data_IF_391689050400
#
_entry.id   IF_391689050400
#
_cell.length_a   1.000
_cell.length_b   1.000
_cell.length_c   1.000
_cell.angle_alpha   90.00
_cell.angle_beta   90.00
_cell.angle_gamma   90.00
#
_symmetry.space_group_name_H-M   'P 1'
#
loop_
_entity.id
_entity.type
_entity.pdbx_description
1 polymer ?
#
# COMPACT_ATOMS: atom_id res chain seq x y z
N UNK A 1 18.65 16.92 -9.82
CA UNK A 1 17.54 17.43 -9.36
C UNK A 1 16.32 18.00 -10.30
N UNK A 2 15.98 17.82 -11.46
CA UNK A 2 15.15 18.95 -12.06
C UNK A 2 13.78 17.17 -12.48
N UNK A 3 13.92 16.69 -11.77
CA UNK A 3 12.61 15.49 -11.80
C UNK A 3 11.34 15.32 -11.41
N UNK A 4 11.41 16.30 -10.34
CA UNK A 4 9.99 17.04 -9.68
C UNK A 4 9.33 17.78 -10.67
N UNK A 5 9.01 18.00 -11.82
CA UNK A 5 8.22 18.77 -13.23
C UNK A 5 6.71 18.78 -11.80
N UNK A 6 6.34 19.83 -11.31
CA UNK A 6 5.04 19.83 -10.37
C UNK A 6 4.21 19.41 -10.70
N UNK A 7 3.99 17.84 -11.96
CA UNK A 7 3.04 16.99 -12.82
C UNK A 7 3.31 15.71 -11.77
N UNK A 8 4.49 15.88 -11.63
CA UNK A 8 5.09 14.34 -10.83
C UNK A 8 4.86 14.69 -9.37
N UNK A 9 5.24 15.77 -8.39
CA UNK A 9 4.87 15.67 -7.58
C UNK A 9 2.92 15.71 -7.34
N UNK A 10 2.58 16.44 -8.17
CA UNK A 10 1.19 16.09 -7.99
C UNK A 10 0.23 14.61 -7.95
N UNK A 11 1.28 14.21 -8.84
CA UNK A 11 0.82 12.11 -9.09
C UNK A 11 1.46 11.66 -7.50
N UNK A 12 2.69 12.07 -7.24
CA UNK A 12 3.09 11.03 -5.94
C UNK A 12 2.13 11.84 -5.04
N UNK A 13 1.93 13.22 -4.80
CA UNK A 13 0.68 13.64 -3.66
C UNK A 13 -0.40 12.55 -3.70
N UNK A 14 -0.90 12.56 -5.09
CA UNK A 14 -2.28 12.29 -5.47
C UNK A 14 -2.17 10.73 -4.96
N UNK A 15 -1.32 10.10 -5.30
CA UNK A 15 -0.93 8.57 -4.84
C UNK A 15 -1.50 8.24 -3.34
N UNK A 16 -0.04 9.18 -2.52
CA UNK A 16 -0.32 9.22 -1.33
C UNK A 16 -1.33 9.40 -0.18
N UNK A 17 -2.43 10.65 -0.78
CA UNK A 17 -4.05 10.78 -0.47
C UNK A 17 -4.83 9.08 -0.56
N UNK A 18 -4.85 8.81 -1.95
CA UNK A 18 -5.53 7.79 -2.18
C UNK A 18 -5.09 6.44 -1.03
N UNK A 19 -3.63 6.18 -0.72
CA UNK A 19 -2.81 5.47 0.28
C UNK A 19 -3.79 5.50 1.81
N UNK A 20 -4.06 6.80 2.29
CA UNK A 20 -4.75 7.02 3.02
C UNK A 20 -5.93 7.09 2.79
N UNK A 21 -6.74 7.24 2.11
CA UNK A 21 -8.20 6.67 1.88
C UNK A 21 -7.83 5.02 2.03
N UNK A 22 -7.72 4.06 1.57
CA UNK A 22 -7.53 2.90 1.45
C UNK A 22 -7.00 2.13 2.83
N UNK A 23 -6.06 3.13 3.76
CA UNK A 23 -5.90 2.66 4.97
C UNK A 23 -6.99 2.80 5.71
N UNK A 24 -8.23 3.86 6.06
CA UNK A 24 -9.53 4.07 6.85
C UNK A 24 -10.30 3.10 5.87
N UNK A 25 -10.23 2.94 4.99
CA UNK A 25 -11.21 1.53 4.59
C UNK A 25 -10.61 0.27 4.87
N UNK A 26 -9.56 0.24 5.18
CA UNK A 26 -9.45 -1.24 5.74
C UNK A 26 -9.72 -1.36 7.41
N UNK A 27 -9.17 -0.24 8.29
CA UNK A 27 -9.67 0.41 8.96
C UNK A 27 -10.96 -0.02 9.60
N UNK A 28 -12.02 0.95 8.70
CA UNK A 28 -13.71 0.75 8.52
C UNK A 28 -13.72 -0.80 8.44
N UNK A 29 -13.19 -1.51 7.66
CA UNK A 29 -13.73 -2.63 7.02
C UNK A 29 -13.56 -3.91 8.45
N UNK A 30 -12.24 -3.54 8.88
CA UNK A 30 -12.31 -3.88 10.74
C UNK A 30 -13.11 -4.02 11.55
N UNK A 31 -13.40 -2.45 11.52
CA UNK A 31 -14.49 -2.13 12.56
C UNK A 31 -15.27 -2.97 12.27
N UNK A 32 -16.00 -3.51 10.71
CA UNK A 32 -16.99 -4.00 10.36
C UNK A 32 -17.41 -5.52 10.84
N UNK A 33 -15.82 -5.96 10.76
CA UNK A 33 -16.00 -7.42 11.16
C UNK A 33 -16.22 -7.57 12.85
N UNK A 34 -15.79 -7.03 13.68
CA UNK A 34 -15.90 -6.75 14.61
C UNK A 34 -17.23 -6.70 15.17
N UNK A 35 -17.85 -5.86 14.20
CA UNK A 35 -20.10 -5.80 14.28
C UNK A 35 -20.49 -7.32 13.91
N UNK A 36 -19.28 -8.56 13.42
CA UNK A 36 -20.35 -9.70 12.69
C UNK A 36 -21.44 -9.26 11.42
N UNK A 37 -20.56 -8.02 10.52
CA UNK A 37 -21.11 -7.61 9.49
C UNK A 37 -20.02 -8.11 8.17
N UNK A 38 -19.93 -9.53 8.00
CA UNK A 38 -19.00 -9.97 7.56
C UNK A 38 -19.37 -9.80 5.62
N UNK A 39 -20.71 -9.57 5.33
CA UNK A 39 -20.90 -9.21 3.68
C UNK A 39 -20.22 -7.77 3.47
N UNK A 40 -21.01 -6.58 4.47
CA UNK A 40 -20.16 -5.70 4.03
C UNK A 40 -18.78 -5.58 4.62
N UNK A 41 -18.20 -6.22 5.25
CA UNK A 41 -16.30 -6.36 5.58
C UNK A 41 -15.85 -6.71 4.39
N UNK A 42 -16.59 -8.09 3.64
CA UNK A 42 -15.82 -8.48 2.50
C UNK A 42 -16.37 -7.39 1.09
N UNK A 43 -16.98 -6.57 0.89
CA UNK A 43 -17.23 -5.81 0.05
C UNK A 43 -16.22 -4.46 0.26
N UNK A 44 -15.94 -3.72 1.34
CA UNK A 44 -15.25 -2.91 2.05
C UNK A 44 -13.32 -3.52 1.46
N UNK A 45 -13.48 -4.15 1.36
CA UNK A 45 -11.83 -5.29 1.77
C UNK A 45 -11.56 -5.26 0.39
N UNK A 46 -12.60 -5.81 0.10
CA UNK A 46 -12.35 -5.72 -2.08
C UNK A 46 -12.17 -4.82 -2.52
N UNK A 47 -12.73 -3.50 -2.43
CA UNK A 47 -12.75 -2.16 -2.69
C UNK A 47 -11.50 -1.46 -1.96
N UNK A 48 -10.89 -2.00 -1.12
CA UNK A 48 -9.71 -0.72 -0.75
C UNK A 48 -8.61 -1.69 -1.17
N UNK A 49 -8.85 -3.19 -1.51
CA UNK A 49 -7.70 -3.93 -2.00
C UNK A 49 -7.90 -3.87 -4.19
N UNK A 50 -8.80 -3.15 -5.02
CA UNK A 50 -8.78 -3.33 -6.19
C UNK A 50 -8.43 -1.69 -6.13
N UNK A 51 -8.93 -0.40 -5.30
CA UNK A 51 -8.17 0.48 -5.57
C UNK A 51 -6.80 0.52 -5.36
N UNK A 52 -6.30 0.08 -4.19
CA UNK A 52 -4.25 -0.15 -3.98
C UNK A 52 -3.90 -0.81 -5.46
N UNK A 53 -4.32 -2.00 -6.10
CA UNK A 53 -4.02 -2.77 -7.07
C UNK A 53 -4.02 -1.48 -8.46
N UNK A 54 -5.16 -0.52 -8.72
CA UNK A 54 -4.95 0.35 -9.30
C UNK A 54 -3.87 1.11 -9.26
N UNK A 55 -3.49 2.04 -7.97
CA UNK A 55 -2.82 3.01 -7.44
C UNK A 55 -1.02 1.97 -8.07
N UNK A 56 -0.83 0.24 -7.81
CA UNK A 56 0.16 0.09 -7.71
C UNK A 56 0.60 -0.20 -9.24
N UNK A 57 -0.49 -0.68 -10.02
CA UNK A 57 -0.20 -0.85 -11.56
C UNK A 57 0.21 0.58 -12.13
N UNK A 58 -0.49 1.85 -12.27
CA UNK A 58 -0.59 2.72 -12.82
C UNK A 58 0.22 3.47 -12.44
N UNK A 59 0.51 4.05 -11.03
CA UNK A 59 1.49 4.97 -10.03
C UNK A 59 2.76 4.05 -9.61
N UNK A 60 3.01 2.98 -8.90
CA UNK A 60 3.87 2.63 -8.40
C UNK A 60 5.27 1.88 -8.87
N UNK A 61 4.80 0.95 -9.76
CA UNK A 61 5.37 0.14 -10.23
C UNK A 61 6.45 0.89 -11.20
N UNK A 62 5.23 1.41 -11.97
CA UNK A 62 6.16 3.01 -13.00
C UNK A 62 7.04 3.44 -12.46
N UNK A 63 6.63 4.27 -11.46
CA UNK A 63 7.97 5.09 -10.77
C UNK A 63 8.64 4.12 -9.95
N UNK A 64 8.49 2.92 -9.36
CA UNK A 64 9.62 1.91 -9.16
C UNK A 64 10.39 2.00 -10.20
N UNK A 65 10.12 1.27 -11.43
CA UNK A 65 10.82 1.25 -12.75
C UNK A 65 11.75 2.39 -13.32
N UNK A 66 10.18 3.12 -13.47
CA UNK A 66 11.59 4.16 -14.28
C UNK A 66 12.46 5.31 -13.54
N UNK A 67 12.34 6.01 -11.90
CA UNK A 67 12.78 6.95 -11.12
C UNK A 67 13.15 6.09 -10.34
N UNK A 68 12.75 5.26 -9.35
CA UNK A 68 13.69 5.08 -7.70
C UNK A 68 14.70 3.96 -8.47
N UNK A 69 14.52 2.99 -8.95
CA UNK A 69 15.27 1.89 -9.28
C UNK A 69 16.55 2.56 -10.21
N UNK A 70 16.56 3.74 -10.91
CA UNK A 70 17.29 4.48 -11.92
C UNK A 70 18.29 5.52 -10.42
N UNK A 71 17.39 6.27 -10.43
CA UNK A 71 17.97 7.32 -9.74
C UNK A 71 18.41 7.02 -7.92
N UNK A 72 17.85 6.13 -7.22
CA UNK A 72 18.11 6.20 -6.24
C UNK A 72 18.69 4.86 -5.49
N UNK A 73 18.24 3.47 -6.05
CA UNK A 73 18.71 2.18 -5.75
C UNK A 73 19.80 2.01 -6.45
N UNK A 74 20.43 1.98 -7.89
CA UNK A 74 21.53 1.83 -8.71
C UNK A 74 22.58 2.51 -7.69
N UNK A 75 22.81 4.12 -8.23
CA UNK A 75 23.85 4.64 -7.51
C UNK A 75 24.47 4.62 -5.99
N UNK A 76 23.02 4.71 -5.36
CA UNK A 76 23.93 4.82 -3.74
C UNK A 76 22.18 3.59 -3.03
N UNK A 77 22.77 1.98 -2.92
CA UNK A 77 21.77 1.42 -2.67
C UNK A 77 21.89 1.28 -1.22
N UNK A 78 23.10 1.70 -0.68
CA UNK A 78 22.70 1.17 0.92
C UNK A 78 22.48 3.24 1.24
N UNK A 79 22.21 4.00 0.76
CA UNK A 79 21.53 5.77 1.22
C UNK A 79 20.46 5.28 1.77
N UNK A 80 19.96 5.72 3.02
CA UNK A 80 18.77 5.37 3.53
C UNK A 80 17.16 6.14 2.83
N UNK A 81 17.63 6.40 1.58
CA UNK A 81 16.44 6.50 0.80
C UNK A 81 15.75 5.61 0.20
N UNK A 82 17.29 4.40 -0.10
CA UNK A 82 17.27 3.42 -0.72
C UNK A 82 16.86 2.21 -0.07
N UNK A 83 17.11 2.45 1.30
CA UNK A 83 16.89 1.07 1.89
C UNK A 83 15.46 1.33 2.33
N UNK A 84 14.84 2.68 2.51
CA UNK A 84 13.61 3.26 2.90
C UNK A 84 12.21 2.40 1.89
N UNK A 85 12.76 2.83 0.40
CA UNK A 85 12.12 2.45 -0.95
C UNK A 85 12.29 0.39 -1.09
N UNK A 86 13.40 -0.15 -0.81
CA UNK A 86 13.15 -1.02 -0.71
C UNK A 86 12.14 -1.71 0.51
N UNK A 87 12.09 -1.35 1.47
CA UNK A 87 11.73 -2.21 2.55
C UNK A 87 9.88 -1.81 2.42
N UNK A 88 9.77 -0.60 1.99
CA UNK A 88 8.40 -0.09 1.47
C UNK A 88 7.87 -1.24 0.54
N UNK A 89 9.05 -1.34 -0.65
CA UNK A 89 8.51 -2.24 -1.77
C UNK A 89 8.02 -3.63 -1.31
N UNK A 90 9.04 -4.27 -0.58
CA UNK A 90 9.47 -5.50 -0.01
C UNK A 90 7.72 -5.67 1.02
N UNK A 91 7.53 -4.86 1.59
CA UNK A 91 6.29 -4.78 2.78
C UNK A 91 5.09 -5.08 1.97
N UNK A 92 5.18 -3.96 0.67
CA UNK A 92 3.79 -3.54 -0.13
C UNK A 92 3.40 -4.77 -0.93
N UNK A 93 4.96 -5.21 -1.33
CA UNK A 93 3.92 -6.88 -2.00
C UNK A 93 4.04 -7.78 -1.31
N UNK A 94 4.23 -7.75 -0.26
CA UNK A 94 3.60 -9.01 0.90
C UNK A 94 2.37 -8.65 1.17
N UNK A 95 2.12 -7.45 1.24
CA UNK A 95 0.80 -7.19 1.77
C UNK A 95 -0.28 -7.40 0.69
N UNK A 96 -0.17 -6.66 -0.11
CA UNK A 96 -0.89 -6.72 -1.54
C UNK A 96 -1.20 -8.20 -1.80
N UNK A 97 -0.19 -9.18 -2.36
CA UNK A 97 -0.17 -11.07 -2.23
C UNK A 97 -1.08 -11.72 -1.48
N UNK A 98 -0.50 -11.77 0.20
CA UNK A 98 -2.02 -11.92 0.92
C UNK A 98 -3.03 -11.06 0.97
N UNK A 99 -3.31 -10.14 0.34
CA UNK A 99 -4.59 -9.33 0.14
C UNK A 99 -5.43 -9.93 -0.73
N UNK A 100 -4.42 -10.14 -1.75
CA UNK A 100 -5.00 -10.73 -3.42
C UNK A 100 -5.89 -12.07 -3.02
N UNK A 101 -5.27 -12.93 -1.83
CA UNK A 101 -5.31 -14.19 -1.46
C UNK A 101 -6.40 -14.33 -0.62
N UNK A 102 -6.66 -13.38 0.16
CA UNK A 102 -7.75 -13.05 1.41
C UNK A 102 -8.87 -13.16 0.90
N UNK A 103 -8.45 -12.01 0.13
CA UNK A 103 -10.06 -11.58 -1.09
C UNK A 103 -11.01 -13.04 -1.88
N UNK A 104 -9.81 -13.08 -2.87
CA UNK A 104 -9.71 -14.61 -3.75
C UNK A 104 -10.80 -15.37 -3.03
N UNK A 105 -9.91 -15.74 -1.53
CA UNK A 105 -10.81 -16.79 -0.72
C UNK A 105 -11.59 -16.99 -0.70
N UNK A 106 -12.27 -15.45 0.24
CA UNK A 106 -13.92 -15.38 0.96
C UNK A 106 -14.33 -15.38 -0.46
N UNK A 107 -14.52 -15.15 -2.23
CA UNK A 107 -15.31 -14.75 -2.99
C UNK A 107 -15.31 -15.92 -3.48
N UNK A 108 -14.31 -16.72 -3.46
CA UNK A 108 -14.90 -18.53 -4.03
C UNK A 108 -15.28 -19.08 -3.38
N UNK A 109 -15.82 -18.66 -1.60
CA UNK A 109 -16.14 -20.09 -0.64
C UNK A 109 -17.50 -19.52 -0.07
N UNK A 110 -17.53 -17.86 0.13
CA UNK A 110 -18.93 -17.24 0.68
C UNK A 110 -18.98 -17.91 1.85
N UNK A 111 -18.37 -18.61 2.68
CA UNK A 111 -18.24 -19.39 4.05
C UNK A 111 -17.95 -18.39 5.07
N UNK A 112 -18.62 -18.30 6.03
CA UNK A 112 -18.51 -17.31 7.68
C UNK A 112 -17.32 -18.10 8.06
N UNK A 113 -17.27 -19.63 8.11
CA UNK A 113 -16.42 -20.52 8.59
C UNK A 113 -14.95 -20.14 8.36
N UNK A 114 -14.56 -19.78 7.08
CA UNK A 114 -13.88 -19.24 6.06
C UNK A 114 -13.07 -17.91 6.47
N UNK A 115 -13.99 -16.90 7.07
CA UNK A 115 -13.67 -15.77 7.46
C UNK A 115 -12.39 -16.07 9.18
N UNK A 116 -13.78 -16.88 9.67
CA UNK A 116 -12.95 -17.09 11.35
C UNK A 116 -11.70 -17.44 10.99
N UNK A 117 -11.34 -18.59 10.67
CA UNK A 117 -10.50 -19.54 10.27
C UNK A 117 -9.23 -18.84 10.18
N UNK A 118 -9.58 -17.51 9.40
CA UNK A 118 -8.16 -16.87 8.82
C UNK A 118 -8.23 -15.34 9.63
N UNK A 119 -8.76 -15.16 10.66
CA UNK A 119 -8.42 -14.43 11.45
C UNK A 119 -7.00 -13.78 11.88
N UNK A 120 -6.53 -15.00 12.23
CA UNK A 120 -4.57 -14.42 11.97
C UNK A 120 -4.13 -13.83 11.06
N UNK A 121 -4.25 -14.56 9.81
CA UNK A 121 -3.70 -13.77 8.71
C UNK A 121 -3.87 -12.70 8.25
N UNK A 122 -5.67 -12.35 8.32
CA UNK A 122 -5.93 -10.60 7.89
C UNK A 122 -5.58 -10.01 8.88
N UNK A 123 -4.94 -10.13 10.32
CA UNK A 123 -4.43 -9.25 11.32
C UNK A 123 -2.87 -9.07 10.81
N UNK A 124 -2.01 -10.16 10.49
CA UNK A 124 -1.09 -9.95 9.88
C UNK A 124 -0.83 -9.25 8.32
N UNK A 125 -1.72 -9.19 7.50
CA UNK A 125 -1.53 -8.45 6.51
C UNK A 125 -1.84 -7.23 6.87
N UNK A 126 -3.30 -7.10 7.53
CA UNK A 126 -3.07 -5.38 8.15
C UNK A 126 -2.05 -5.28 8.55
N UNK A 127 -1.13 -5.65 10.20
CA UNK A 127 -0.18 -5.27 10.16
C UNK A 127 1.05 -4.94 9.32
N UNK A 128 1.63 -5.83 8.19
CA UNK A 128 2.37 -5.71 7.07
C UNK A 128 2.17 -4.04 6.71
N UNK A 129 0.56 -4.10 5.94
CA UNK A 129 -0.09 -2.74 5.15
C UNK A 129 0.05 -1.62 5.68
N UNK A 130 0.11 -1.22 7.09
CA UNK A 130 0.20 -0.27 8.08
C UNK A 130 1.87 -0.24 7.72
N UNK A 131 2.40 -1.15 8.16
CA UNK A 131 3.95 -1.28 7.98
C UNK A 131 4.79 -0.32 6.94
N UNK A 132 3.91 -1.15 6.15
CA UNK A 132 4.36 -0.69 4.15
C UNK A 132 3.62 0.85 4.00
N UNK A 133 2.46 1.47 4.40
CA UNK A 133 1.91 2.63 3.85
C UNK A 133 3.34 3.18 5.12
N UNK A 134 3.70 3.23 6.48
CA UNK A 134 4.28 3.91 7.45
C UNK A 134 5.76 4.18 6.19
N UNK A 135 6.35 3.11 6.40
CA UNK A 135 8.01 3.36 5.38
C UNK A 135 7.48 4.35 3.83
N UNK A 136 6.34 3.76 3.30
CA UNK A 136 5.51 4.72 1.73
C UNK A 136 6.14 6.28 2.74
N UNK A 137 4.97 6.58 3.88
CA UNK A 137 5.27 8.41 3.65
C UNK A 137 6.77 8.84 4.43
N UNK A 138 7.36 8.05 5.06
CA UNK A 138 8.85 8.23 5.66
C UNK A 138 9.63 8.60 3.89
N UNK A 139 9.37 7.10 3.16
CA UNK A 139 9.96 7.67 1.60
C UNK A 139 9.63 8.73 0.94
N UNK A 140 8.06 9.30 0.91
CA UNK A 140 7.18 10.28 0.59
C UNK A 140 8.06 11.87 0.85
N UNK A 141 8.14 11.65 2.12
CA UNK A 141 8.67 12.88 3.04
C UNK A 141 10.23 12.98 2.63
N UNK A 142 11.15 11.89 2.25
CA UNK A 142 12.38 12.19 1.90
C UNK A 142 12.59 12.48 0.23
N UNK A 143 11.57 12.24 -0.40
CA UNK A 143 11.74 12.66 -1.86
C UNK A 143 11.10 14.23 -1.65
N UNK A 144 9.87 14.45 -1.21
CA UNK A 144 9.33 15.99 -1.34
C UNK A 144 10.12 17.30 -0.70
N UNK A 145 10.74 16.51 0.89
CA UNK A 145 11.22 17.53 2.04
C UNK A 145 12.34 18.17 1.26
N UNK A 146 13.36 18.10 0.45
CA UNK A 146 14.70 18.95 0.22
C UNK A 146 13.44 19.53 -0.66
N UNK A 147 12.83 19.66 -1.70
CA UNK A 147 12.23 20.47 -2.54
C UNK A 147 11.32 21.55 -1.62
N UNK A 148 10.98 21.03 -0.12
CA UNK A 148 9.86 22.32 0.19
C UNK A 148 10.84 23.15 0.83
N UNK A 149 12.20 23.15 0.90
CA UNK A 149 13.31 23.82 1.88
C UNK A 149 13.73 24.71 0.65
N UNK A 150 13.88 24.57 -0.17
CA UNK A 150 14.69 25.32 -1.91
C UNK A 150 13.88 26.45 -2.14
#
# INVERSE_FOLDING_TARGET
MAFLNNSVALIITANLVIQVVVFFLLAYGYNLKSKLRFRRHGIVMSTALILHLIMAAYVMIPSLVLAVINEYIIPTPLASTSIVALIHVVLGSIALSFGIWLVASWRFRKNIQGCINRKKYMLKTLAVWVASLVFGIIFYAMLIGPVLKG
#
